data_IF_959941703024
#
_entry.id   IF_959941703024
#
_cell.length_a   1.000
_cell.length_b   1.000
_cell.length_c   1.000
_cell.angle_alpha   90.00
_cell.angle_beta   90.00
_cell.angle_gamma   90.00
#
_symmetry.space_group_name_H-M   'P 1'
#
loop_
_entity.id
_entity.type
_entity.pdbx_description
1 polymer ?
#
# COMPACT_ATOMS: atom_id res chain seq x y z
N UNK A 1 -17.32 -8.99 0.00
CA UNK A 1 -16.43 -9.87 0.13
C UNK A 1 -15.72 -9.76 1.73
N UNK A 2 -15.24 -9.03 1.84
CA UNK A 2 -14.01 -9.04 2.94
C UNK A 2 -14.06 -9.56 3.98
N UNK A 3 -14.97 -10.50 4.74
CA UNK A 3 -14.77 -11.64 5.69
C UNK A 3 -14.41 -12.67 4.86
N UNK A 4 -14.31 -12.97 3.94
CA UNK A 4 -13.55 -13.86 2.92
C UNK A 4 -12.12 -13.82 2.50
N UNK A 5 -12.36 -12.62 2.28
CA UNK A 5 -11.02 -12.30 1.41
C UNK A 5 -9.79 -12.00 3.04
N UNK A 6 -10.48 -11.35 4.43
CA UNK A 6 -9.56 -11.63 5.59
C UNK A 6 -9.01 -12.98 5.98
N UNK A 7 -10.28 -14.15 5.52
CA UNK A 7 -10.11 -15.48 6.14
C UNK A 7 -8.58 -15.55 5.22
N UNK A 8 -8.85 -15.66 4.16
CA UNK A 8 -7.16 -16.09 3.04
C UNK A 8 -6.07 -15.06 3.89
N UNK A 9 -6.47 -13.77 3.86
CA UNK A 9 -5.20 -13.03 4.35
C UNK A 9 -4.57 -13.93 5.51
N UNK A 10 -5.38 -14.34 6.80
CA UNK A 10 -5.15 -15.00 8.25
C UNK A 10 -4.28 -16.28 7.69
N UNK A 11 -4.96 -16.91 6.39
CA UNK A 11 -4.16 -18.47 6.36
C UNK A 11 -2.58 -17.94 5.48
N UNK A 12 -3.17 -16.85 4.54
CA UNK A 12 -1.55 -16.60 4.18
C UNK A 12 -0.39 -15.68 5.09
N UNK A 13 -0.78 -15.45 5.95
CA UNK A 13 -0.03 -15.05 7.55
C UNK A 13 0.79 -16.27 7.84
N UNK A 14 -0.13 -17.11 8.24
CA UNK A 14 -0.26 -18.50 8.85
C UNK A 14 0.93 -19.24 7.91
N UNK A 15 1.13 -19.14 7.13
CA UNK A 15 1.90 -19.73 5.57
C UNK A 15 3.24 -19.15 6.11
N UNK A 16 3.33 -18.03 6.01
CA UNK A 16 4.35 -16.81 5.78
C UNK A 16 5.18 -16.94 7.57
N UNK A 17 4.63 -17.31 8.50
CA UNK A 17 5.26 -16.97 9.64
C UNK A 17 5.53 -18.26 9.65
N UNK A 18 5.37 -19.49 9.44
CA UNK A 18 5.91 -20.79 9.26
C UNK A 18 7.28 -20.92 8.71
N UNK A 19 7.49 -19.94 7.59
CA UNK A 19 7.80 -19.88 6.68
C UNK A 19 9.65 -18.99 7.39
N UNK A 20 9.14 -17.77 8.00
CA UNK A 20 9.63 -17.23 8.20
C UNK A 20 10.70 -17.63 10.28
N UNK A 21 9.56 -18.34 10.41
CA UNK A 21 9.91 -19.26 11.98
C UNK A 21 11.41 -19.95 11.23
N UNK A 22 10.98 -20.79 10.51
CA UNK A 22 12.10 -21.65 9.83
C UNK A 22 12.91 -21.06 9.45
N UNK A 23 12.73 -19.41 8.89
CA UNK A 23 14.44 -19.24 8.53
C UNK A 23 14.77 -18.80 9.98
N UNK A 24 14.42 -18.26 10.64
CA UNK A 24 14.92 -17.66 12.54
C UNK A 24 16.03 -18.31 12.85
N UNK A 25 14.73 -19.78 12.54
CA UNK A 25 15.96 -21.13 13.45
C UNK A 25 16.54 -21.42 12.35
N UNK A 26 16.97 -21.10 11.79
CA UNK A 26 17.86 -21.53 10.29
C UNK A 26 19.04 -20.53 10.99
N UNK A 27 18.78 -19.11 10.65
CA UNK A 27 19.75 -18.35 11.20
C UNK A 27 20.39 -18.59 12.51
N UNK A 28 19.72 -18.57 13.68
CA UNK A 28 20.05 -19.29 14.74
C UNK A 28 20.81 -19.83 15.16
N UNK A 29 21.08 -21.70 14.32
CA UNK A 29 21.54 -22.28 14.22
C UNK A 29 22.96 -21.83 13.48
N UNK A 30 22.71 -21.54 12.17
CA UNK A 30 24.15 -20.61 11.70
C UNK A 30 25.29 -19.98 12.71
N UNK A 31 24.41 -19.13 13.58
CA UNK A 31 25.30 -18.18 14.61
C UNK A 31 25.67 -18.90 15.41
N UNK A 32 24.91 -19.60 16.02
CA UNK A 32 25.60 -21.03 16.86
C UNK A 32 26.75 -21.89 16.71
N UNK A 33 26.74 -22.23 15.38
CA UNK A 33 28.00 -22.95 15.38
C UNK A 33 29.18 -22.08 15.35
N UNK A 34 29.47 -20.85 14.35
CA UNK A 34 30.14 -19.62 14.84
C UNK A 34 30.75 -19.45 16.37
N UNK A 35 29.88 -19.56 17.33
CA UNK A 35 29.64 -18.41 18.51
C UNK A 35 29.53 -19.67 19.21
N UNK A 36 30.05 -20.80 19.88
CA UNK A 36 29.08 -22.15 20.84
C UNK A 36 29.27 -21.20 22.19
N UNK A 37 28.66 -22.14 22.96
CA UNK A 37 27.93 -21.19 24.54
C UNK A 37 27.36 -19.49 24.58
N UNK A 38 27.03 -19.22 23.37
CA UNK A 38 26.27 -18.19 23.12
C UNK A 38 24.82 -18.10 24.00
N UNK A 39 24.11 -17.26 23.62
CA UNK A 39 22.65 -16.86 23.77
C UNK A 39 21.85 -17.42 22.67
N UNK A 40 22.26 -17.80 21.18
CA UNK A 40 21.88 -18.11 20.07
C UNK A 40 21.96 -19.56 20.04
N UNK A 41 23.53 -20.01 20.50
CA UNK A 41 23.38 -21.81 20.48
C UNK A 41 22.16 -22.22 21.83
N UNK A 42 22.37 -21.63 23.15
CA UNK A 42 21.40 -21.80 23.73
C UNK A 42 19.95 -21.85 23.55
N UNK A 43 19.38 -21.01 23.15
CA UNK A 43 18.11 -21.16 22.48
C UNK A 43 17.68 -21.66 20.88
N UNK A 44 18.67 -22.10 20.03
CA UNK A 44 18.44 -22.76 19.37
C UNK A 44 18.82 -24.48 19.61
N UNK A 45 19.17 -25.02 20.87
CA UNK A 45 18.71 -25.75 20.84
C UNK A 45 17.60 -26.22 21.12
N UNK A 46 16.82 -25.20 22.33
CA UNK A 46 15.24 -25.57 21.94
C UNK A 46 14.42 -25.63 20.83
N UNK A 47 14.54 -26.40 20.02
CA UNK A 47 13.76 -25.57 18.32
C UNK A 47 12.57 -25.24 18.24
N UNK A 48 11.64 -26.41 19.38
CA UNK A 48 10.20 -26.15 19.02
C UNK A 48 9.54 -25.38 19.38
N UNK A 49 10.51 -24.41 20.83
CA UNK A 49 9.68 -23.50 21.56
C UNK A 49 9.86 -22.27 20.46
N UNK A 50 11.75 -22.05 20.33
CA UNK A 50 11.86 -21.10 19.51
C UNK A 50 10.99 -20.82 18.23
N UNK A 51 10.96 -21.66 17.37
CA UNK A 51 9.82 -22.00 16.17
C UNK A 51 8.61 -21.39 16.48
N UNK A 52 7.89 -22.22 17.81
CA UNK A 52 6.37 -21.57 17.61
C UNK A 52 6.64 -20.01 18.22
N UNK A 53 7.32 -19.53 19.36
CA UNK A 53 7.20 -18.33 19.63
C UNK A 53 7.80 -17.25 18.33
N UNK A 54 8.79 -17.40 17.37
CA UNK A 54 9.12 -16.66 16.39
C UNK A 54 7.50 -16.72 15.83
N UNK A 55 7.45 -18.07 15.73
CA UNK A 55 6.28 -17.81 14.06
C UNK A 55 4.92 -16.84 14.62
N UNK A 56 4.91 -17.01 16.18
CA UNK A 56 3.36 -15.94 16.62
C UNK A 56 4.07 -14.90 16.80
N UNK A 57 4.87 -14.05 17.28
CA UNK A 57 5.50 -12.95 16.90
C UNK A 57 5.65 -12.32 15.80
N UNK A 58 6.11 -13.11 14.45
CA UNK A 58 5.74 -12.68 13.01
C UNK A 58 4.70 -12.70 12.63
N UNK A 59 3.49 -13.22 13.15
CA UNK A 59 1.91 -14.01 12.98
C UNK A 59 1.74 -12.34 13.53
N UNK A 60 2.13 -12.22 14.40
CA UNK A 60 1.30 -10.93 14.89
C UNK A 60 1.37 -9.71 14.28
N UNK A 61 3.02 -9.59 14.12
CA UNK A 61 3.75 -8.31 13.27
C UNK A 61 2.84 -7.85 11.74
N UNK A 62 2.97 -9.31 11.48
CA UNK A 62 2.41 -9.30 9.83
C UNK A 62 0.74 -9.06 9.64
N UNK A 63 -0.22 -9.35 11.00
CA UNK A 63 -1.25 -9.24 10.93
C UNK A 63 -1.51 -7.40 10.91
N UNK A 64 -0.69 -7.18 12.15
CA UNK A 64 -0.80 -5.27 12.17
C UNK A 64 -0.30 -4.97 11.00
N UNK A 65 0.77 -5.38 10.00
CA UNK A 65 1.08 -4.26 9.09
C UNK A 65 0.17 -4.90 8.03
N UNK A 66 -0.75 -5.51 7.51
CA UNK A 66 -1.72 -5.89 6.73
C UNK A 66 -2.71 -4.38 6.65
N UNK A 67 -2.65 -4.02 8.49
CA UNK A 67 -3.70 -2.74 8.34
C UNK A 67 -2.44 -1.40 8.44
N UNK A 68 -1.10 -1.65 8.40
CA UNK A 68 -0.27 -0.02 8.51
C UNK A 68 -0.46 0.50 6.77
N UNK A 69 -0.16 2.02 6.49
CA UNK A 69 -0.04 2.82 5.76
C UNK A 69 0.72 2.13 4.15
N UNK A 70 1.85 1.43 4.44
CA UNK A 70 2.76 0.37 3.37
C UNK A 70 1.90 -0.99 3.22
N UNK A 71 1.02 -1.58 4.08
CA UNK A 71 0.99 -3.03 4.01
C UNK A 71 -0.92 -3.33 3.34
N UNK A 72 -1.34 -2.14 3.90
CA UNK A 72 -3.02 -2.02 3.49
C UNK A 72 -3.21 -1.77 2.18
N UNK A 73 -3.50 -3.28 1.40
CA UNK A 73 -3.73 -3.12 -0.06
C UNK A 73 -4.99 -2.84 0.01
N UNK A 74 -5.99 -2.86 0.92
CA UNK A 74 -7.81 -2.78 0.82
C UNK A 74 -8.03 -4.45 1.52
N UNK A 75 -9.59 -4.30 1.71
CA UNK A 75 -9.79 -5.59 1.98
C UNK A 75 -11.42 -5.68 1.28
N UNK A 76 -11.65 -6.79 0.86
CA UNK A 76 -12.83 -7.60 0.19
C UNK A 76 -12.93 -6.71 -1.19
N UNK A 77 -13.77 -6.28 -1.49
CA UNK A 77 -13.67 -4.99 -2.58
C UNK A 77 -13.43 -3.89 -2.92
N UNK A 78 -12.58 -3.69 -1.48
CA UNK A 78 -11.59 -2.39 -2.23
C UNK A 78 -10.29 -2.54 -1.96
N UNK A 79 -9.72 -1.71 -2.82
CA UNK A 79 -8.31 -1.74 -3.33
C UNK A 79 -7.60 -0.55 -2.40
N UNK A 80 -6.22 -0.65 -2.53
CA UNK A 80 -5.50 0.58 -1.75
C UNK A 80 -4.38 1.09 -2.43
N UNK A 81 -3.57 2.09 -2.60
CA UNK A 81 -2.43 2.30 -3.50
C UNK A 81 -1.77 3.18 -2.09
N UNK A 82 -0.64 3.05 -1.36
CA UNK A 82 -0.20 4.38 -0.58
C UNK A 82 0.73 5.25 -1.89
N UNK A 83 0.01 6.17 -1.46
CA UNK A 83 0.75 7.74 -2.63
C UNK A 83 2.20 8.55 -2.00
N UNK A 84 2.31 8.43 -0.75
CA UNK A 84 2.78 9.56 0.06
C UNK A 84 2.60 10.01 0.78
N UNK A 85 3.45 11.01 2.03
CA UNK A 85 2.32 12.08 3.68
C UNK A 85 1.21 11.11 3.77
N UNK A 86 1.82 9.76 4.10
CA UNK A 86 0.51 9.16 4.72
C UNK A 86 -1.07 9.15 4.00
N UNK A 87 -0.93 9.88 2.71
CA UNK A 87 -1.98 9.24 1.62
C UNK A 87 -2.24 8.20 1.21
N UNK A 88 -3.09 7.65 0.92
CA UNK A 88 -3.84 6.44 -0.46
C UNK A 88 -4.58 7.43 -1.45
N UNK A 89 -4.79 6.25 -2.44
CA UNK A 89 -5.65 6.01 -3.16
C UNK A 89 -6.38 5.16 -3.17
N UNK A 90 -7.93 4.94 -3.13
CA UNK A 90 -8.46 3.88 -2.96
C UNK A 90 -9.13 3.76 -4.17
N UNK A 91 -9.33 2.30 -4.30
CA UNK A 91 -10.41 1.59 -5.28
C UNK A 91 -11.96 1.12 -4.81
N UNK A 92 -12.53 0.83 -5.14
CA UNK A 92 -14.07 -0.09 -5.12
C UNK A 92 -15.01 -0.56 -5.99
N UNK A 93 -14.95 -1.65 -5.97
CA UNK A 93 -15.29 -2.94 -7.08
C UNK A 93 -14.61 -3.28 -8.28
N UNK A 94 -13.49 -2.85 -7.69
CA UNK A 94 -12.59 -2.62 -8.92
C UNK A 94 -12.90 -1.85 -10.25
N UNK A 95 -13.60 -0.53 -10.03
CA UNK A 95 -14.13 0.10 -11.41
C UNK A 95 -14.11 1.79 -11.02
N UNK A 96 -13.77 1.89 -9.70
CA UNK A 96 -13.74 3.35 -8.97
C UNK A 96 -13.10 3.37 -7.88
N UNK A 97 -11.90 4.26 -8.66
CA UNK A 97 -11.18 5.08 -7.90
C UNK A 97 -10.94 6.21 -7.80
N UNK A 98 -10.58 6.76 -6.03
CA UNK A 98 -10.94 7.93 -5.80
C UNK A 98 -9.94 8.52 -4.65
N UNK A 99 -10.08 9.68 -4.70
CA UNK A 99 -9.20 10.28 -3.06
C UNK A 99 -9.98 10.52 -1.94
N UNK A 100 -10.00 10.16 -1.36
CA UNK A 100 -10.60 10.06 0.04
C UNK A 100 -9.72 10.44 1.10
N UNK A 101 -9.74 11.45 1.77
CA UNK A 101 -9.24 11.29 3.71
C UNK A 101 -9.87 12.48 4.31
N UNK A 102 -9.23 12.36 5.76
CA UNK A 102 -9.89 12.81 6.50
C UNK A 102 -9.47 14.71 6.81
N UNK A 103 -10.39 15.33 6.31
CA UNK A 103 -10.21 16.98 6.41
C UNK A 103 -11.57 17.73 4.96
N UNK A 104 -11.45 18.62 4.55
CA UNK A 104 -12.18 19.13 3.77
C UNK A 104 -12.32 19.12 2.58
N UNK A 105 -11.00 17.62 2.11
CA UNK A 105 -11.92 17.10 0.95
C UNK A 105 -13.04 16.03 0.81
N UNK A 106 -14.41 16.31 -0.15
CA UNK A 106 -14.46 15.25 -0.42
C UNK A 106 -14.12 14.10 -1.35
N UNK A 107 -14.76 13.24 -1.36
CA UNK A 107 -14.50 11.89 -1.80
C UNK A 107 -14.33 12.61 -3.56
N UNK A 108 -13.46 12.46 -3.94
CA UNK A 108 -13.31 12.05 -5.55
C UNK A 108 -12.88 11.49 -6.41
N UNK A 109 -13.67 11.48 -7.64
CA UNK A 109 -13.43 9.58 -8.27
C UNK A 109 -12.66 10.36 -9.13
N UNK A 110 -11.55 9.33 -10.01
CA UNK A 110 -10.60 9.64 -10.25
C UNK A 110 -10.23 8.83 -11.50
N UNK A 111 -9.80 9.10 -12.46
CA UNK A 111 -10.13 7.87 -13.56
C UNK A 111 -8.33 7.91 -13.77
N UNK A 112 -7.42 8.67 -14.72
CA UNK A 112 -6.12 8.44 -15.39
C UNK A 112 -5.46 9.28 -14.10
N UNK A 113 -4.08 9.46 -13.75
CA UNK A 113 -3.55 9.99 -13.09
C UNK A 113 -1.65 9.65 -12.97
N UNK A 114 -1.27 10.51 -12.62
CA UNK A 114 0.26 10.37 -12.26
C UNK A 114 0.15 11.09 -10.55
N UNK A 115 1.24 9.86 -10.18
CA UNK A 115 1.92 9.94 -8.70
C UNK A 115 3.37 10.63 -8.90
N UNK A 116 3.59 11.70 -8.35
CA UNK A 116 4.68 12.32 -8.27
C UNK A 116 4.92 12.66 -6.80
N UNK A 117 6.06 13.03 -6.62
CA UNK A 117 6.79 13.39 -4.84
C UNK A 117 5.81 13.28 -4.02
N UNK A 118 5.21 15.29 -4.14
CA UNK A 118 4.39 15.55 -3.81
C UNK A 118 2.98 15.79 -3.74
N UNK A 119 2.71 15.44 -5.59
CA UNK A 119 1.71 15.40 -5.83
C UNK A 119 0.81 14.40 -6.80
N UNK A 120 -0.45 14.34 -6.57
CA UNK A 120 -1.66 13.21 -7.60
C UNK A 120 -1.65 14.17 -8.23
N UNK A 121 -1.98 14.46 -9.88
CA UNK A 121 -2.94 15.09 -10.88
C UNK A 121 -2.74 14.01 -12.40
N UNK A 122 -4.60 14.79 -12.59
CA UNK A 122 -4.92 14.02 -13.33
C UNK A 122 -6.41 14.11 -13.99
N UNK A 123 -6.94 13.44 -14.16
CA UNK A 123 -8.22 13.59 -14.51
C UNK A 123 -9.79 12.95 -13.63
N UNK A 124 -10.69 13.93 -13.80
CA UNK A 124 -11.55 13.45 -13.21
C UNK A 124 -12.42 12.37 -13.64
N UNK A 125 -13.23 12.09 -12.70
CA UNK A 125 -13.86 10.83 -13.46
C UNK A 125 -16.00 11.36 -13.34
N UNK A 126 -16.25 10.56 -14.54
CA UNK A 126 -17.25 11.61 -15.06
C UNK A 126 -18.53 11.25 -13.75
N UNK A 127 -18.14 10.49 -12.71
CA UNK A 127 -19.16 10.53 -11.72
C UNK A 127 -18.89 11.55 -10.67
N UNK A 128 -18.42 13.01 -10.74
CA UNK A 128 -18.32 13.27 -9.39
C UNK A 128 -19.31 14.48 -9.32
N UNK A 129 -20.16 14.60 -8.29
CA UNK A 129 -21.33 15.47 -8.25
C UNK A 129 -20.68 16.89 -7.22
N UNK A 130 -19.64 16.33 -6.77
CA UNK A 130 -19.34 17.55 -5.60
C UNK A 130 -17.81 18.35 -6.62
N UNK A 131 -17.33 18.32 -7.70
CA UNK A 131 -16.34 18.35 -8.30
C UNK A 131 -16.58 19.21 -9.89
N UNK A 132 -16.65 20.64 -9.85
CA UNK A 132 -16.89 20.91 -11.14
C UNK A 132 -15.40 20.59 -11.93
N UNK A 133 -15.42 20.28 -13.03
CA UNK A 133 -13.98 20.19 -14.00
C UNK A 133 -13.90 18.84 -14.66
N UNK A 134 -12.87 18.78 -15.30
CA UNK A 134 -12.18 17.44 -16.11
C UNK A 134 -10.56 16.98 -15.36
N UNK A 135 -10.32 17.94 -14.65
CA UNK A 135 -9.01 18.00 -14.63
C UNK A 135 -8.52 17.98 -12.30
N UNK A 136 -8.19 17.43 -12.12
CA UNK A 136 -7.63 17.79 -10.97
C UNK A 136 -5.94 17.81 -10.70
N UNK A 137 -5.80 18.66 -9.33
CA UNK A 137 -4.30 18.48 -8.53
C UNK A 137 -4.59 18.22 -7.43
N UNK A 138 -4.44 17.21 -6.71
CA UNK A 138 -3.88 17.10 -5.49
C UNK A 138 -2.32 17.15 -5.13
N UNK A 139 -2.43 18.24 -3.94
CA UNK A 139 -1.35 18.76 -2.96
C UNK A 139 -1.62 17.44 -1.65
N UNK A 140 -0.23 16.56 -1.80
CA UNK A 140 -0.17 15.84 -0.92
C UNK A 140 0.51 16.16 0.56
N UNK A 141 0.85 17.20 0.49
CA UNK A 141 1.31 18.07 1.66
C UNK A 141 0.44 19.01 2.41
N UNK A 142 -0.31 19.61 1.67
CA UNK A 142 -1.04 20.28 1.99
C UNK A 142 -2.59 20.00 1.75
N UNK A 143 -2.46 18.46 1.77
CA UNK A 143 -3.93 17.91 1.67
C UNK A 143 -5.07 18.86 0.89
N UNK A 144 -4.84 19.01 0.10
CA UNK A 144 -5.68 19.98 -0.61
C UNK A 144 -5.71 19.58 -1.63
N UNK A 145 -6.91 19.34 -2.37
CA UNK A 145 -7.36 18.98 -4.09
C UNK A 145 -7.76 20.49 -4.96
N UNK A 146 -7.59 20.34 -6.31
CA UNK A 146 -8.03 21.86 -6.69
C UNK A 146 -7.97 20.60 -8.08
N UNK A 147 -9.85 21.56 -8.60
CA UNK A 147 -9.93 21.31 -9.84
C UNK A 147 -9.74 21.54 -11.10
N UNK A 148 -9.84 22.06 -12.38
CA UNK A 148 -9.85 22.55 -13.50
C UNK A 148 -10.82 22.28 -14.36
N UNK A 149 -11.60 22.86 -15.38
CA UNK A 149 -12.65 22.69 -15.92
C UNK A 149 -11.54 22.55 -17.69
N UNK A 150 -10.83 23.74 -17.62
CA UNK A 150 -9.89 24.20 -19.17
C UNK A 150 -8.90 23.79 -18.67
N UNK A 151 -8.41 23.22 -19.83
CA UNK A 151 -6.81 21.79 -19.74
C UNK A 151 -5.73 23.01 -19.87
N UNK A 152 -6.13 24.58 -19.87
CA UNK A 152 -5.04 25.49 -20.27
C UNK A 152 -4.95 25.93 -18.85
N UNK A 153 -5.78 25.81 -18.13
CA UNK A 153 -5.40 26.27 -17.20
C UNK A 153 -4.75 25.41 -15.89
N UNK A 154 -5.05 23.97 -16.06
CA UNK A 154 -4.54 22.62 -15.84
C UNK A 154 -2.90 22.75 -16.07
N UNK A 155 -2.84 22.64 -17.13
CA UNK A 155 -1.24 22.69 -17.88
C UNK A 155 -0.17 23.98 -17.15
N UNK A 156 -0.97 25.43 -17.15
CA UNK A 156 -0.38 26.02 -15.96
C UNK A 156 0.07 26.32 -15.14
N UNK A 157 -1.20 25.20 -13.99
CA UNK A 157 -0.60 24.65 -12.71
C UNK A 157 0.86 23.60 -12.77
N UNK A 158 0.16 22.54 -13.87
CA UNK A 158 1.37 21.68 -13.68
C UNK A 158 2.96 22.47 -14.24
N UNK A 159 2.97 23.56 -14.72
CA UNK A 159 4.32 24.10 -15.16
C UNK A 159 4.68 24.82 -14.41
N UNK A 160 3.83 25.82 -13.27
CA UNK A 160 4.46 26.43 -12.02
C UNK A 160 4.54 25.44 -10.90
N UNK A 161 4.08 24.42 -10.79
CA UNK A 161 4.65 23.46 -10.41
C UNK A 161 5.87 22.23 -10.79
N UNK A 162 6.43 23.01 -11.93
CA UNK A 162 7.24 21.80 -12.19
C UNK A 162 7.04 20.55 -12.59
N UNK A 163 5.63 20.12 -12.70
CA UNK A 163 5.32 18.90 -13.06
C UNK A 163 5.60 18.45 -14.61
N UNK A 164 5.20 16.97 -14.57
CA UNK A 164 5.46 17.11 -16.16
C UNK A 164 3.61 16.65 -16.91
N UNK A 165 3.80 17.63 -17.48
CA UNK A 165 2.52 17.87 -18.39
C UNK A 165 2.31 17.03 -19.92
N UNK A 166 3.24 16.74 -20.30
CA UNK A 166 3.28 15.60 -21.34
C UNK A 166 3.84 13.96 -21.14
N UNK A 167 2.83 13.46 -20.40
CA UNK A 167 3.01 12.17 -19.54
C UNK A 167 2.00 11.13 -20.34
N UNK A 168 2.21 9.76 -19.51
CA UNK A 168 1.10 8.62 -19.89
C UNK A 168 0.41 8.82 -19.07
N UNK A 169 -0.42 9.39 -18.81
CA UNK A 169 -1.55 9.05 -17.48
C UNK A 169 -1.66 7.43 -17.53
N UNK A 170 -2.02 6.89 -16.50
CA UNK A 170 -2.23 5.72 -15.77
C UNK A 170 -3.31 5.52 -14.90
N UNK A 171 -4.02 4.47 -15.17
CA UNK A 171 -5.39 4.17 -14.16
C UNK A 171 -4.58 3.31 -12.75
N UNK A 172 -6.01 3.71 -12.13
CA UNK A 172 -5.27 2.35 -10.70
C UNK A 172 -4.96 1.44 -10.45
N UNK A 173 -5.27 0.51 -11.87
CA UNK A 173 -4.81 -0.95 -11.78
C UNK A 173 -3.36 -1.05 -12.22
N UNK A 174 -2.72 -0.13 -13.09
CA UNK A 174 -1.17 -0.11 -13.19
C UNK A 174 -0.40 0.16 -11.91
N UNK A 175 -0.71 1.23 -11.47
CA UNK A 175 -0.28 1.36 -10.13
C UNK A 175 -0.31 0.26 -8.92
N UNK A 176 -1.35 -0.01 -8.52
CA UNK A 176 -2.13 -1.45 -8.12
C UNK A 176 -0.99 -2.25 -8.38
N UNK A 177 -0.67 -2.99 -9.72
CA UNK A 177 -0.18 -3.91 -10.32
C UNK A 177 2.02 -3.21 -9.90
N UNK A 178 2.27 -2.20 -9.85
CA UNK A 178 3.80 -2.04 -9.72
C UNK A 178 3.47 -1.93 -8.40
N UNK A 179 2.78 -1.69 -7.35
CA UNK A 179 3.08 -1.50 -6.15
C UNK A 179 2.90 -2.74 -4.87
N UNK A 180 1.54 -3.83 -5.86
CA UNK A 180 1.45 -5.22 -5.00
C UNK A 180 2.17 -5.85 -5.65
N UNK A 181 2.58 -6.14 -6.82
CA UNK A 181 3.47 -7.10 -8.07
C UNK A 181 4.35 -7.86 -7.08
N UNK A 182 5.11 -8.78 -7.30
CA UNK A 182 6.86 -9.56 -7.26
C UNK A 182 6.49 -9.92 -6.44
N UNK A 183 7.56 -9.28 -5.13
CA UNK A 183 7.68 -10.01 -4.23
C UNK A 183 7.12 -9.53 -3.25
N UNK A 184 6.62 -8.41 -2.93
CA UNK A 184 5.54 -7.99 -2.03
C UNK A 184 3.84 -9.30 -2.34
N UNK A 185 3.82 -9.18 -3.05
CA UNK A 185 2.74 -10.12 -2.95
C UNK A 185 3.23 -11.64 -2.49
N UNK A 186 4.55 -12.39 -2.76
CA UNK A 186 4.89 -13.40 -1.88
C UNK A 186 5.09 -13.11 -0.81
N UNK A 187 5.76 -12.50 -0.07
CA UNK A 187 6.32 -12.22 1.22
C UNK A 187 5.54 -11.42 2.01
N UNK A 188 4.71 -10.85 1.60
CA UNK A 188 3.77 -10.06 2.40
C UNK A 188 2.26 -10.30 2.78
N UNK A 189 1.53 -10.24 3.32
CA UNK A 189 0.38 -10.15 3.52
C UNK A 189 -0.27 -9.10 2.34
#
# INVERSE_FOLDING_TARGET
MALFHLLFELIKISILSCIYASLTLLVFKIIAIYKPNSWFDRVSKIKLKLWVLSGLCISIFLFFFMFSHFGDHGLGDSARIPIGHGKAIQEVDGMQAYIQDEGPISMIEIDRFIIADDFVYGFISEGNENYEGSYFVYDLVNNSVKTFEEENDYINILKTKNLDYNTDYKNFGYYYSQYWYGWRFWLLP
#
